data_IF_230297906284
#
_entry.id   IF_230297906284
#
_cell.length_a   1.000
_cell.length_b   1.000
_cell.length_c   1.000
_cell.angle_alpha   90.00
_cell.angle_beta   90.00
_cell.angle_gamma   90.00
#
_symmetry.space_group_name_H-M   'P 1'
#
loop_
_entity.id
_entity.type
_entity.pdbx_description
1 polymer ?
#
# COMPACT_ATOMS: atom_id res chain seq x y z
N UNK A 1 -46.15 -25.65 -65.39
CA UNK A 1 -46.44 -24.41 -64.28
C UNK A 1 -46.05 -24.55 -62.96
N UNK A 2 -45.02 -24.53 -62.62
CA UNK A 2 -44.42 -24.92 -61.12
C UNK A 2 -43.92 -23.55 -60.90
N UNK A 3 -42.89 -23.01 -61.87
CA UNK A 3 -41.64 -21.66 -61.54
C UNK A 3 -42.25 -20.64 -61.45
N UNK A 4 -43.45 -20.42 -61.85
CA UNK A 4 -43.68 -18.85 -61.18
C UNK A 4 -44.24 -18.50 -59.39
N UNK A 5 -43.73 -19.39 -58.67
CA UNK A 5 -44.04 -19.67 -57.20
C UNK A 5 -42.80 -18.96 -55.96
N UNK A 6 -41.80 -19.81 -57.03
CA UNK A 6 -40.50 -18.76 -56.45
C UNK A 6 -39.99 -17.41 -55.69
N UNK A 7 -40.14 -17.15 -57.15
CA UNK A 7 -39.27 -15.65 -57.69
C UNK A 7 -39.59 -14.58 -56.22
N UNK A 8 -41.22 -14.52 -55.98
CA UNK A 8 -41.25 -13.40 -54.75
C UNK A 8 -40.45 -14.08 -53.52
N UNK A 9 -40.28 -15.27 -53.06
CA UNK A 9 -39.47 -15.90 -52.24
C UNK A 9 -38.36 -15.01 -52.20
N UNK A 10 -37.61 -15.61 -53.49
CA UNK A 10 -35.77 -14.98 -53.26
C UNK A 10 -35.69 -13.51 -53.33
N UNK A 11 -36.73 -12.49 -53.77
CA UNK A 11 -36.60 -11.00 -53.52
C UNK A 11 -36.90 -10.91 -51.56
N UNK A 12 -37.50 -11.54 -51.26
CA UNK A 12 -37.78 -11.27 -49.86
C UNK A 12 -36.88 -11.75 -49.18
N UNK A 13 -36.03 -12.47 -49.04
CA UNK A 13 -35.17 -12.87 -48.68
C UNK A 13 -33.81 -12.11 -48.86
N UNK A 14 -33.58 -11.94 -50.28
CA UNK A 14 -32.66 -10.99 -50.91
C UNK A 14 -32.69 -9.52 -49.51
N UNK A 15 -33.80 -8.71 -49.88
CA UNK A 15 -34.35 -7.65 -48.93
C UNK A 15 -34.21 -7.70 -47.29
N UNK A 16 -34.29 -9.43 -46.78
CA UNK A 16 -34.22 -9.20 -45.36
C UNK A 16 -32.88 -9.35 -45.10
N UNK A 17 -31.90 -9.54 -46.17
CA UNK A 17 -30.62 -9.92 -45.60
C UNK A 17 -29.91 -8.32 -45.61
N UNK A 18 -30.22 -7.79 -46.80
CA UNK A 18 -30.02 -6.24 -47.21
C UNK A 18 -30.03 -5.67 -45.71
N UNK A 19 -31.68 -5.80 -45.34
CA UNK A 19 -32.01 -4.96 -44.14
C UNK A 19 -31.56 -4.89 -42.61
N UNK A 20 -30.66 -6.61 -42.41
CA UNK A 20 -30.00 -6.58 -41.28
C UNK A 20 -28.58 -6.54 -41.45
N UNK A 21 -28.42 -5.95 -42.72
CA UNK A 21 -26.44 -5.45 -43.03
C UNK A 21 -26.36 -4.10 -43.02
N UNK A 22 -27.40 -3.38 -42.98
CA UNK A 22 -27.31 -2.08 -43.34
C UNK A 22 -27.56 -2.06 -41.50
N UNK A 23 -28.89 -2.85 -40.90
CA UNK A 23 -28.68 -2.17 -39.48
C UNK A 23 -27.65 -2.80 -38.86
N UNK A 24 -26.84 -3.64 -39.14
CA UNK A 24 -25.31 -3.81 -38.18
C UNK A 24 -24.66 -2.98 -38.70
N UNK A 25 -24.10 -2.46 -39.76
CA UNK A 25 -23.53 -1.37 -39.99
C UNK A 25 -23.93 -0.10 -39.74
N UNK A 26 -25.44 0.16 -39.49
CA UNK A 26 -25.47 1.55 -38.96
C UNK A 26 -25.33 1.32 -36.91
N UNK A 27 -25.29 -0.07 -36.62
CA UNK A 27 -25.25 0.08 -34.78
C UNK A 27 -24.43 -0.03 -34.74
N UNK A 28 -23.14 -0.64 -35.75
CA UNK A 28 -21.58 -0.21 -35.51
C UNK A 28 -21.33 1.40 -35.87
N UNK A 29 -21.74 2.10 -36.54
CA UNK A 29 -21.52 3.15 -36.92
C UNK A 29 -21.93 4.15 -35.22
N UNK A 30 -23.20 3.71 -34.75
CA UNK A 30 -23.72 4.58 -33.19
C UNK A 30 -22.82 3.90 -31.84
N UNK A 31 -22.31 2.70 -31.83
CA UNK A 31 -21.26 2.30 -31.15
C UNK A 31 -20.17 2.86 -30.92
N UNK A 32 -19.66 3.21 -32.32
CA UNK A 32 -18.82 4.14 -32.29
C UNK A 32 -18.66 5.61 -31.96
N UNK A 33 -19.50 6.39 -32.57
CA UNK A 33 -20.09 7.77 -32.15
C UNK A 33 -19.70 7.52 -30.60
N UNK A 34 -20.30 6.94 -29.53
CA UNK A 34 -21.11 6.23 -28.45
C UNK A 34 -19.26 6.26 -27.76
N UNK A 35 -18.48 5.94 -28.21
CA UNK A 35 -17.32 5.06 -27.97
C UNK A 35 -16.31 6.68 -28.15
N UNK A 36 -16.37 7.32 -28.98
CA UNK A 36 -15.96 8.85 -29.28
C UNK A 36 -16.08 9.70 -28.19
N UNK A 37 -17.44 9.86 -28.13
CA UNK A 37 -18.39 10.59 -27.36
C UNK A 37 -17.99 10.44 -25.97
N UNK A 38 -17.39 8.93 -25.09
CA UNK A 38 -17.09 8.60 -24.04
C UNK A 38 -15.76 9.12 -23.90
N UNK A 39 -14.95 8.99 -24.93
CA UNK A 39 -13.47 9.39 -24.97
C UNK A 39 -13.17 11.34 -24.39
N UNK A 40 -14.17 11.61 -25.17
CA UNK A 40 -13.74 13.18 -25.40
C UNK A 40 -14.59 13.62 -23.75
N UNK A 41 -15.28 12.65 -23.47
CA UNK A 41 -15.82 13.15 -22.18
C UNK A 41 -14.71 12.91 -21.09
N UNK A 42 -13.93 11.57 -21.39
CA UNK A 42 -12.67 11.58 -20.08
C UNK A 42 -11.09 12.83 -20.12
N UNK A 43 -11.18 12.67 -21.76
CA UNK A 43 -10.20 13.80 -22.04
C UNK A 43 -10.85 15.14 -21.43
N UNK A 44 -11.89 15.69 -21.20
CA UNK A 44 -12.40 16.81 -20.94
C UNK A 44 -12.18 17.03 -19.28
N UNK A 45 -12.51 15.75 -18.62
CA UNK A 45 -12.82 15.35 -17.25
C UNK A 45 -10.98 15.01 -16.62
N UNK A 46 -9.98 14.71 -17.26
CA UNK A 46 -8.83 14.96 -17.47
C UNK A 46 -8.05 16.14 -17.24
N UNK A 47 -8.75 16.91 -18.17
CA UNK A 47 -8.27 18.35 -18.23
C UNK A 47 -8.30 19.48 -17.21
N UNK A 48 -9.43 19.36 -17.32
CA UNK A 48 -10.28 19.98 -15.65
C UNK A 48 -9.63 19.54 -14.48
N UNK A 49 -9.26 18.33 -14.72
CA UNK A 49 -8.61 17.60 -13.33
C UNK A 49 -6.88 18.14 -12.76
N UNK A 50 -6.21 18.24 -14.47
CA UNK A 50 -5.03 18.34 -14.40
C UNK A 50 -4.52 20.27 -13.62
N UNK A 51 -5.86 20.82 -14.09
CA UNK A 51 -5.92 22.32 -14.21
C UNK A 51 -6.08 22.59 -12.85
N UNK A 52 -7.07 21.83 -11.91
CA UNK A 52 -7.00 22.14 -10.34
C UNK A 52 -6.11 21.81 -9.59
N UNK A 53 -5.43 20.64 -10.27
CA UNK A 53 -3.94 20.04 -9.53
C UNK A 53 -3.08 21.03 -9.50
N UNK A 54 -2.75 21.55 -10.77
CA UNK A 54 -1.49 23.06 -11.05
C UNK A 54 -2.24 24.29 -10.30
N UNK A 55 -3.68 24.59 -10.27
CA UNK A 55 -3.75 25.65 -8.79
C UNK A 55 -3.45 25.39 -7.85
N UNK A 56 -3.54 23.81 -6.84
CA UNK A 56 -3.11 23.28 -5.80
C UNK A 56 -1.64 23.48 -5.22
N UNK A 57 -1.14 23.27 -6.84
CA UNK A 57 0.37 23.26 -6.55
C UNK A 57 1.12 24.62 -6.60
N UNK A 58 0.30 25.48 -7.29
CA UNK A 58 0.76 26.99 -6.93
C UNK A 58 0.32 27.67 -5.59
N UNK A 59 -0.88 27.39 -5.38
CA UNK A 59 -1.76 27.53 -3.71
C UNK A 59 -0.39 26.58 -2.24
N UNK A 60 -0.28 26.23 -3.08
CA UNK A 60 0.84 24.88 -1.72
C UNK A 60 2.30 25.89 -2.17
N UNK A 61 2.87 26.34 -3.28
CA UNK A 61 4.33 27.07 -3.23
C UNK A 61 4.05 27.74 -2.70
N UNK A 62 2.90 29.09 -3.28
CA UNK A 62 2.93 30.24 -2.18
C UNK A 62 3.03 30.25 -0.68
N UNK A 63 2.58 29.30 -0.12
CA UNK A 63 2.38 28.92 1.51
C UNK A 63 3.61 28.11 1.98
N UNK A 64 4.12 27.69 0.73
CA UNK A 64 5.72 27.39 1.56
C UNK A 64 7.00 29.00 1.05
N UNK A 65 6.30 29.35 0.23
CA UNK A 65 7.10 30.68 -0.21
C UNK A 65 7.44 31.69 1.09
N UNK A 66 5.89 31.89 1.75
CA UNK A 66 5.53 32.69 2.77
C UNK A 66 6.39 32.09 4.64
N UNK A 67 6.08 31.08 4.18
CA UNK A 67 6.78 29.96 5.42
C UNK A 67 8.22 30.26 5.80
N UNK A 68 9.15 30.43 4.42
CA UNK A 68 10.59 30.88 4.41
C UNK A 68 10.44 31.97 4.55
N UNK A 69 9.86 32.92 4.02
CA UNK A 69 9.88 34.25 4.25
C UNK A 69 9.77 34.87 6.06
N UNK A 70 8.71 33.48 6.30
CA UNK A 70 8.90 34.10 8.02
C UNK A 70 9.66 32.94 8.78
N UNK A 71 10.61 32.10 8.29
CA UNK A 71 11.63 31.84 8.45
C UNK A 71 12.95 32.46 8.78
N UNK A 72 12.48 33.40 7.44
CA UNK A 72 14.58 34.12 7.17
C UNK A 72 14.26 35.41 8.02
N UNK A 73 12.92 35.78 8.25
CA UNK A 73 12.71 37.30 9.57
C UNK A 73 12.82 36.13 10.48
N UNK A 74 12.51 35.30 11.26
CA UNK A 74 12.94 34.68 12.42
C UNK A 74 14.80 34.36 12.80
N UNK A 75 15.02 34.20 11.77
CA UNK A 75 16.59 34.32 11.57
C UNK A 75 17.21 35.58 11.81
N UNK A 76 16.52 36.83 11.28
CA UNK A 76 17.47 37.86 11.51
C UNK A 76 17.18 38.60 12.61
N UNK A 77 15.69 38.60 13.67
CA UNK A 77 15.59 38.74 14.88
C UNK A 77 16.63 38.40 15.76
N UNK A 78 17.23 39.52 16.51
CA UNK A 78 18.55 38.68 17.75
C UNK A 78 17.69 38.45 18.51
N UNK A 79 18.32 37.32 19.29
CA UNK A 79 17.86 36.34 20.38
C UNK A 79 18.21 36.96 21.28
N UNK A 80 16.90 37.51 21.67
CA UNK A 80 17.09 38.61 23.43
C UNK A 80 16.91 36.54 23.98
N UNK A 81 17.98 36.70 25.24
CA UNK A 81 17.67 35.28 26.08
C UNK A 81 16.70 36.08 27.06
N UNK A 82 15.16 36.20 26.40
CA UNK A 82 14.17 35.66 27.51
C UNK A 82 14.38 34.57 28.12
N UNK A 83 14.02 34.07 29.53
CA UNK A 83 13.69 32.67 29.87
C UNK A 83 12.53 32.39 28.95
N UNK A 84 12.42 31.64 28.08
CA UNK A 84 11.21 31.10 27.46
C UNK A 84 10.28 30.39 28.41
N UNK A 85 9.19 30.97 28.85
CA UNK A 85 8.44 29.97 29.67
C UNK A 85 7.87 28.93 28.87
N UNK A 86 7.76 28.10 29.73
CA UNK A 86 6.96 26.58 28.89
C UNK A 86 6.08 26.67 27.63
N UNK A 87 6.56 27.15 26.20
CA UNK A 87 5.33 26.64 25.55
C UNK A 87 4.69 25.24 25.49
N UNK A 88 3.26 26.07 25.69
CA UNK A 88 2.60 24.46 25.73
C UNK A 88 2.60 23.74 24.58
N UNK A 89 3.48 23.06 25.03
CA UNK A 89 3.51 21.51 23.58
C UNK A 89 1.86 21.83 22.85
N UNK A 90 1.51 22.47 21.68
CA UNK A 90 0.66 22.70 21.17
C UNK A 90 0.00 21.27 20.83
N UNK A 91 -1.05 20.30 21.47
CA UNK A 91 -1.43 19.02 21.18
C UNK A 91 -2.06 19.17 19.41
N UNK A 92 -0.92 18.49 18.60
CA UNK A 92 -1.68 18.33 17.50
C UNK A 92 -2.94 17.40 17.94
N UNK A 93 -4.46 18.09 17.35
CA UNK A 93 -5.58 17.51 17.48
C UNK A 93 -5.23 16.13 16.76
N UNK A 94 -5.76 15.21 17.56
CA UNK A 94 -5.76 13.81 17.08
C UNK A 94 -6.85 13.51 15.96
N UNK A 95 -6.62 13.04 14.49
CA UNK A 95 -7.65 13.37 13.50
C UNK A 95 -9.12 13.28 13.74
N UNK A 96 -9.19 12.13 14.45
CA UNK A 96 -10.31 12.15 15.38
C UNK A 96 -11.73 13.17 15.86
N UNK A 97 -10.16 14.16 16.26
CA UNK A 97 -10.89 15.55 16.82
C UNK A 97 -10.88 16.74 15.55
N UNK A 98 -10.58 16.38 14.50
CA UNK A 98 -10.99 16.92 13.33
C UNK A 98 -12.14 16.62 12.68
N UNK A 99 -11.74 15.14 12.29
CA UNK A 99 -13.66 14.51 12.60
C UNK A 99 -14.33 14.92 12.63
N UNK A 100 -14.42 14.88 14.17
CA UNK A 100 -15.47 14.44 14.33
C UNK A 100 -15.84 16.58 14.76
N UNK A 101 -15.62 17.51 14.28
CA UNK A 101 -15.76 18.81 14.19
C UNK A 101 -16.48 19.57 12.55
N UNK A 102 -15.95 18.35 11.35
CA UNK A 102 -15.50 18.85 10.15
C UNK A 102 -16.35 17.18 9.30
N UNK A 103 -17.58 17.20 9.02
CA UNK A 103 -18.34 15.99 8.34
C UNK A 103 -17.35 15.64 7.09
N UNK A 104 -16.85 16.78 6.49
CA UNK A 104 -16.30 16.62 5.00
C UNK A 104 -14.91 15.57 5.34
N UNK A 105 -14.48 16.31 6.56
CA UNK A 105 -13.08 15.40 6.84
C UNK A 105 -13.29 14.27 7.37
N UNK A 106 -14.18 13.35 7.80
CA UNK A 106 -14.48 11.96 7.92
C UNK A 106 -14.64 11.51 6.31
N UNK A 107 -15.61 11.67 5.12
CA UNK A 107 -15.11 11.13 3.79
C UNK A 107 -13.93 11.49 3.40
N UNK A 108 -13.38 12.95 3.29
CA UNK A 108 -11.65 12.52 2.66
C UNK A 108 -10.63 11.30 3.16
N UNK A 109 -10.79 11.63 5.04
CA UNK A 109 -10.30 10.34 6.20
C UNK A 109 -10.96 9.05 4.95
N UNK A 110 -12.11 8.86 5.12
CA UNK A 110 -12.02 7.14 4.10
C UNK A 110 -11.78 7.15 2.92
N UNK A 111 -12.30 8.51 2.27
CA UNK A 111 -11.62 8.13 0.80
C UNK A 111 -10.20 8.02 0.97
N UNK A 112 -9.25 8.91 1.27
CA UNK A 112 -7.43 8.40 2.04
C UNK A 112 -7.06 6.75 2.40
N UNK A 113 -7.85 6.35 3.81
CA UNK A 113 -7.71 5.27 3.90
C UNK A 113 -7.75 4.00 2.64
N UNK A 114 -9.10 3.95 1.87
CA UNK A 114 -9.49 3.43 0.86
C UNK A 114 -8.17 3.63 -0.25
N UNK A 115 -7.68 4.55 -0.37
CA UNK A 115 -6.67 4.88 -1.76
C UNK A 115 -5.51 3.84 -1.18
N UNK A 116 -5.13 4.38 0.23
CA UNK A 116 -3.83 3.15 1.03
C UNK A 116 -4.03 1.96 0.63
N UNK A 117 -5.08 1.47 1.35
CA UNK A 117 -5.55 0.14 1.07
C UNK A 117 -5.43 -0.45 -0.44
N UNK A 118 -5.70 0.18 -1.26
CA UNK A 118 -6.13 -0.21 -2.73
C UNK A 118 -4.78 -0.24 -3.73
N UNK A 119 -3.59 1.35 -2.82
CA UNK A 119 -2.53 0.64 -3.14
C UNK A 119 -1.68 -0.27 -2.86
N UNK A 120 -1.92 -0.68 -1.14
CA UNK A 120 -0.61 -1.64 -0.72
C UNK A 120 -1.88 -3.17 -0.95
N UNK A 121 -2.58 -3.41 -1.23
CA UNK A 121 -4.04 -4.30 -1.16
C UNK A 121 -4.07 -4.88 -2.15
N UNK A 122 -4.01 -4.24 -3.60
CA UNK A 122 -4.20 -3.95 -4.84
C UNK A 122 -3.80 -5.11 -5.56
N UNK A 123 -2.41 -5.94 -5.49
CA UNK A 123 -2.07 -6.78 -5.68
C UNK A 123 -2.42 -8.43 -5.57
N UNK A 124 -3.20 -8.18 -4.10
CA UNK A 124 -3.76 -9.05 -3.63
C UNK A 124 -5.32 -9.27 -4.37
N UNK A 125 -5.74 -8.14 -4.05
CA UNK A 125 -6.95 -8.14 -5.06
C UNK A 125 -7.01 -8.70 -6.23
N UNK A 126 -6.50 -8.65 -7.13
CA UNK A 126 -6.09 -9.13 -8.46
C UNK A 126 -5.69 -10.74 -8.56
N UNK A 127 -5.08 -10.93 -7.80
CA UNK A 127 -4.62 -12.48 -7.56
C UNK A 127 -5.91 -13.15 -7.25
N UNK A 128 -6.34 -12.46 -6.23
CA UNK A 128 -8.06 -13.47 -5.70
C UNK A 128 -8.94 -13.07 -6.62
N UNK A 129 -8.82 -12.05 -7.81
CA UNK A 129 -10.03 -11.82 -8.81
C UNK A 129 -11.40 -11.38 -7.92
N UNK A 130 -11.65 -10.74 -7.00
CA UNK A 130 -12.48 -10.33 -5.90
C UNK A 130 -13.01 -8.98 -7.29
N UNK A 131 -14.48 -8.68 -6.94
CA UNK A 131 -14.87 -7.94 -7.95
C UNK A 131 -15.06 -6.66 -7.15
N UNK A 132 -15.51 -5.11 -7.74
CA UNK A 132 -15.13 -4.20 -6.91
C UNK A 132 -16.14 -3.69 -5.72
N UNK A 133 -17.14 -4.86 -5.58
CA UNK A 133 -17.93 -4.74 -4.43
C UNK A 133 -17.59 -5.70 -3.57
N UNK A 134 -16.87 -6.91 -3.53
CA UNK A 134 -16.27 -8.09 -2.86
C UNK A 134 -14.92 -6.78 -2.52
N UNK A 135 -13.79 -6.17 -3.24
CA UNK A 135 -12.93 -5.16 -2.74
C UNK A 135 -13.23 -4.44 -1.82
N UNK A 136 -14.08 -3.57 -2.12
CA UNK A 136 -14.96 -2.72 -1.07
C UNK A 136 -14.88 -3.26 0.19
N UNK A 137 -15.67 -4.45 0.57
CA UNK A 137 -16.45 -4.97 2.04
C UNK A 137 -15.01 -5.26 2.16
N UNK A 138 -13.84 -5.91 1.30
CA UNK A 138 -12.65 -6.10 1.97
C UNK A 138 -11.66 -5.07 2.71
N UNK A 139 -11.67 -4.08 2.17
CA UNK A 139 -11.03 -2.99 2.64
C UNK A 139 -11.32 -2.20 4.19
N UNK A 140 -13.32 -2.34 3.96
CA UNK A 140 -14.13 -1.77 4.71
C UNK A 140 -13.61 -2.54 6.34
N UNK A 141 -13.32 -4.12 6.12
CA UNK A 141 -13.14 -4.84 7.27
C UNK A 141 -12.04 -4.30 7.69
N UNK A 142 -10.35 -3.22 6.97
CA UNK A 142 -9.80 -2.93 7.57
C UNK A 142 -9.97 -1.68 8.00
N UNK A 143 -10.76 -0.78 7.66
CA UNK A 143 -11.37 0.51 8.04
C UNK A 143 -12.07 0.74 9.23
N UNK A 144 -12.28 -0.50 9.61
CA UNK A 144 -13.15 -0.68 10.75
C UNK A 144 -11.87 -1.09 12.10
N UNK A 145 -11.38 -1.96 11.58
CA UNK A 145 -10.01 -2.47 12.79
C UNK A 145 -9.64 -1.47 13.02
N UNK A 146 -8.77 -0.83 12.12
CA UNK A 146 -8.80 0.47 12.60
C UNK A 146 -9.25 1.51 13.69
N UNK A 147 -10.81 1.56 12.55
CA UNK A 147 -11.69 2.44 13.87
C UNK A 147 -11.72 2.01 15.39
N UNK A 148 -11.78 0.90 15.30
CA UNK A 148 -12.00 0.00 16.89
C UNK A 148 -10.37 0.18 17.67
N UNK A 149 -9.48 -0.17 16.90
CA UNK A 149 -7.89 0.46 17.40
C UNK A 149 -7.59 1.64 17.96
N UNK A 150 -8.36 3.10 17.27
CA UNK A 150 -8.69 4.32 17.37
C UNK A 150 -9.16 4.29 19.00
N UNK A 151 -10.52 3.44 18.85
CA UNK A 151 -11.28 3.94 20.23
C UNK A 151 -10.91 2.98 21.23
N UNK A 152 -9.79 1.95 20.81
CA UNK A 152 -9.24 1.44 22.03
C UNK A 152 -7.86 2.37 22.36
N UNK A 153 -7.62 3.13 21.55
CA UNK A 153 -6.22 4.13 22.19
C UNK A 153 -7.35 5.14 22.85
N UNK A 154 -7.97 5.26 22.80
CA UNK A 154 -8.92 6.49 23.30
C UNK A 154 -9.28 6.36 24.81
N UNK A 155 -10.13 4.92 24.63
CA UNK A 155 -10.16 4.37 26.03
C UNK A 155 -8.91 3.84 27.31
N UNK A 156 -7.60 3.56 26.32
CA UNK A 156 -6.70 4.05 27.42
C UNK A 156 -6.18 5.40 28.23
N UNK A 157 -6.47 6.25 27.20
CA UNK A 157 -6.58 7.42 27.82
C UNK A 157 -7.13 8.12 28.45
N UNK A 158 -8.19 7.42 28.56
CA UNK A 158 -9.07 8.14 29.84
C UNK A 158 -8.47 7.71 31.29
N UNK A 159 -9.27 8.06 32.29
CA UNK A 159 -8.59 7.94 33.82
C UNK A 159 -9.70 6.98 34.33
N UNK A 160 -8.70 6.14 34.43
CA UNK A 160 -9.14 5.20 34.72
C UNK A 160 -8.96 3.19 33.77
N UNK A 161 -8.39 3.97 32.37
CA UNK A 161 -8.28 3.52 31.43
C UNK A 161 -7.21 1.59 31.53
N UNK A 162 -6.19 1.89 32.32
CA UNK A 162 -4.99 1.22 32.99
C UNK A 162 -5.46 -0.12 34.03
N UNK A 163 -6.38 0.92 34.49
CA UNK A 163 -7.47 -0.64 35.50
C UNK A 163 -8.59 -1.33 34.94
N UNK A 164 -8.81 -1.42 33.53
CA UNK A 164 -9.85 -2.17 32.79
C UNK A 164 -9.24 -3.07 31.71
N UNK A 165 -8.35 -3.81 32.50
CA UNK A 165 -7.26 -4.93 31.48
C UNK A 165 -8.60 -5.63 30.56
N UNK A 166 -9.02 -6.60 31.47
CA UNK A 166 -9.84 -7.64 31.07
C UNK A 166 -11.12 -7.01 30.09
N UNK A 167 -11.55 -5.51 30.39
CA UNK A 167 -12.56 -5.28 29.26
C UNK A 167 -11.98 -5.01 27.90
N UNK A 168 -10.39 -4.34 28.11
CA UNK A 168 -9.67 -4.11 27.23
C UNK A 168 -9.39 -5.27 26.08
N UNK A 169 -8.85 -6.48 27.05
CA UNK A 169 -8.46 -7.57 26.24
C UNK A 169 -9.99 -8.13 25.67
N UNK A 170 -10.87 -8.06 26.57
CA UNK A 170 -11.85 -8.55 25.59
C UNK A 170 -12.40 -7.57 24.34
N UNK A 171 -12.30 -6.40 24.10
CA UNK A 171 -12.83 -5.34 23.02
C UNK A 171 -11.44 -5.42 21.90
N UNK A 172 -10.19 -5.90 22.55
CA UNK A 172 -9.17 -6.40 21.28
C UNK A 172 -9.82 -7.77 20.74
N UNK A 173 -9.90 -8.50 21.36
CA UNK A 173 -10.53 -10.30 21.12
C UNK A 173 -11.74 -9.88 20.45
N UNK A 174 -12.52 -9.57 20.70
CA UNK A 174 -14.04 -8.98 20.01
C UNK A 174 -13.33 -8.53 18.28
N UNK A 175 -12.98 -7.31 18.43
CA UNK A 175 -12.71 -6.47 17.53
C UNK A 175 -11.87 -7.33 16.15
N UNK A 176 -10.80 -8.20 16.68
CA UNK A 176 -9.93 -9.42 16.01
C UNK A 176 -11.24 -9.88 15.38
N UNK A 177 -12.16 -10.94 16.30
CA UNK A 177 -12.63 -11.90 15.72
C UNK A 177 -13.46 -11.21 14.69
N UNK A 178 -14.14 -10.09 15.23
CA UNK A 178 -15.06 -9.22 13.65
C UNK A 178 -14.50 -8.88 12.64
N UNK A 179 -13.18 -8.72 12.72
CA UNK A 179 -12.24 -8.75 11.42
C UNK A 179 -12.35 -9.79 10.63
N UNK A 180 -11.81 -10.92 11.27
CA UNK A 180 -11.63 -12.26 11.00
C UNK A 180 -12.63 -12.71 10.02
N UNK A 181 -13.85 -12.57 10.83
CA UNK A 181 -14.93 -13.22 10.03
C UNK A 181 -15.21 -12.50 9.00
N UNK A 182 -15.47 -11.21 9.32
CA UNK A 182 -15.69 -10.17 7.83
C UNK A 182 -14.53 -10.64 6.58
N UNK A 183 -13.62 -10.49 7.36
CA UNK A 183 -12.22 -11.13 5.78
C UNK A 183 -12.85 -12.38 5.39
N UNK A 184 -12.82 -13.42 6.04
CA UNK A 184 -13.43 -14.58 5.67
C UNK A 184 -14.63 -14.81 5.22
N UNK A 185 -15.71 -13.90 5.47
CA UNK A 185 -17.01 -13.87 5.00
C UNK A 185 -16.63 -13.10 3.14
N UNK A 186 -15.74 -12.46 2.94
CA UNK A 186 -15.37 -11.60 1.34
C UNK A 186 -14.35 -13.04 0.47
N UNK A 187 -13.79 -13.77 1.37
CA UNK A 187 -12.00 -14.30 1.01
C UNK A 187 -12.44 -15.63 0.57
N UNK A 188 -13.30 -16.50 1.43
CA UNK A 188 -12.95 -17.78 2.17
C UNK A 188 -12.25 -18.14 2.54
N UNK A 189 -11.77 -19.18 3.44
CA UNK A 189 -11.25 -19.42 4.17
C UNK A 189 -9.33 -19.70 3.68
N UNK A 190 -9.66 -19.86 2.08
CA UNK A 190 -8.44 -20.19 1.07
C UNK A 190 -8.04 -18.34 0.98
N UNK A 191 -8.92 -17.66 0.82
CA UNK A 191 -8.23 -16.12 0.40
C UNK A 191 -8.18 -15.68 1.52
N UNK A 192 -8.65 -16.43 3.03
CA UNK A 192 -7.98 -15.81 3.99
C UNK A 192 -6.77 -15.88 4.25
N UNK A 193 -6.05 -17.10 4.08
CA UNK A 193 -5.26 -17.51 4.49
C UNK A 193 -3.96 -17.43 3.37
N UNK A 194 -4.60 -16.67 2.22
CA UNK A 194 -3.36 -16.10 1.27
C UNK A 194 -3.36 -14.67 1.81
N UNK A 195 -4.62 -14.27 2.58
CA UNK A 195 -4.34 -12.37 3.15
C UNK A 195 -3.53 -12.72 4.17
N UNK A 196 -3.37 -13.58 5.22
CA UNK A 196 -2.31 -13.68 6.27
C UNK A 196 -1.07 -13.90 5.59
N UNK A 197 -0.70 -14.53 4.82
CA UNK A 197 0.62 -14.55 4.31
C UNK A 197 1.01 -13.16 3.45
N UNK A 198 0.34 -12.87 2.59
CA UNK A 198 0.37 -11.37 2.23
C UNK A 198 0.53 -10.36 3.28
N UNK A 199 0.12 -10.48 4.32
CA UNK A 199 0.47 -9.80 5.38
C UNK A 199 2.22 -9.97 6.80
N UNK A 200 2.53 -11.04 6.43
CA UNK A 200 3.34 -11.37 6.90
C UNK A 200 4.32 -11.06 5.95
N UNK A 201 4.28 -10.84 4.99
CA UNK A 201 5.35 -10.37 4.05
C UNK A 201 4.99 -8.65 3.35
N UNK A 202 4.12 -8.26 4.42
CA UNK A 202 4.19 -6.53 3.92
C UNK A 202 5.23 -5.81 3.99
N UNK A 203 5.81 -5.76 5.45
CA UNK A 203 6.92 -4.61 5.47
C UNK A 203 7.83 -4.83 3.98
N UNK A 204 8.33 -6.21 3.74
CA UNK A 204 9.38 -6.64 2.42
C UNK A 204 8.50 -6.40 1.22
N UNK A 205 7.15 -5.74 1.11
CA UNK A 205 6.46 -5.30 0.06
C UNK A 205 6.49 -3.86 -0.06
N UNK A 206 6.84 -3.61 1.06
CA UNK A 206 6.72 -2.01 0.86
C UNK A 206 8.40 -1.68 0.73
N UNK A 207 9.33 -2.54 0.88
CA UNK A 207 10.71 -1.80 0.88
C UNK A 207 11.02 -2.76 -0.72
N UNK A 208 10.39 -3.56 -1.35
CA UNK A 208 10.50 -3.79 -2.97
C UNK A 208 9.74 -2.49 -3.55
N UNK A 209 8.41 -2.29 -3.35
CA UNK A 209 8.20 -1.11 -4.31
C UNK A 209 8.83 0.15 -4.22
N UNK A 210 9.38 0.39 -3.28
CA UNK A 210 10.49 1.69 -3.08
C UNK A 210 11.15 1.57 -4.00
N UNK A 211 11.73 0.07 -3.68
CA UNK A 211 13.48 -0.04 -4.68
C UNK A 211 12.88 0.04 -6.57
N UNK A 212 11.76 -0.64 -6.08
CA UNK A 212 11.04 -0.66 -7.70
C UNK A 212 10.18 0.43 -8.30
N UNK A 213 10.31 1.67 -7.56
CA UNK A 213 9.45 2.81 -7.71
C UNK A 213 11.32 3.62 -8.57
N UNK A 214 12.25 3.41 -7.87
CA UNK A 214 13.43 4.26 -8.44
C UNK A 214 13.81 3.47 -9.38
N UNK A 215 13.67 1.88 -9.64
CA UNK A 215 13.99 1.04 -10.79
C UNK A 215 13.26 1.66 -11.53
N UNK A 216 12.02 2.19 -11.85
CA UNK A 216 10.72 3.09 -13.13
C UNK A 216 11.86 4.21 -13.06
N UNK A 217 12.23 4.94 -12.31
CA UNK A 217 12.57 6.45 -12.19
C UNK A 217 14.27 5.93 -13.27
N UNK A 218 14.85 5.36 -12.64
CA UNK A 218 16.32 4.78 -14.16
C UNK A 218 16.11 3.72 -15.31
N UNK A 219 15.21 3.84 -15.39
CA UNK A 219 14.26 3.53 -16.86
C UNK A 219 14.62 1.73 -17.00
N UNK A 220 15.20 0.78 -15.81
CA UNK A 220 15.27 -0.42 -15.56
C UNK A 220 13.48 -0.93 -14.63
N UNK A 221 12.52 -0.60 -14.91
CA UNK A 221 10.95 -1.16 -14.18
C UNK A 221 11.48 -2.29 -13.91
N UNK A 222 10.70 -2.83 -12.06
CA UNK A 222 10.64 -4.04 -12.06
C UNK A 222 9.09 -4.65 -12.86
N UNK A 223 9.92 -6.03 -13.60
CA UNK A 223 8.04 -6.55 -13.55
C UNK A 223 7.44 -7.24 -12.49
N UNK A 224 5.84 -7.33 -12.27
CA UNK A 224 5.72 -7.48 -11.04
C UNK A 224 6.26 -9.11 -10.92
N UNK A 225 6.14 -10.01 -11.73
CA UNK A 225 6.46 -11.24 -11.30
C UNK A 225 7.96 -10.94 -10.69
N UNK A 226 9.04 -10.24 -11.33
CA UNK A 226 10.03 -9.92 -10.48
C UNK A 226 9.75 -9.17 -8.99
N UNK A 227 8.93 -8.79 -8.96
CA UNK A 227 8.57 -7.75 -7.58
C UNK A 227 8.15 -8.84 -6.41
N UNK A 228 7.80 -9.46 -6.75
CA UNK A 228 6.74 -10.48 -6.04
C UNK A 228 8.08 -11.65 -6.07
N UNK A 229 8.30 -12.24 -6.89
CA UNK A 229 9.73 -13.44 -6.48
C UNK A 229 11.18 -12.81 -5.45
N UNK A 230 10.96 -11.21 -5.83
CA UNK A 230 12.11 -10.39 -4.63
C UNK A 230 11.61 -10.81 -3.09
N UNK A 231 10.39 -10.34 -3.12
CA UNK A 231 10.00 -10.47 -2.24
C UNK A 231 9.72 -11.44 -1.07
N UNK A 232 9.51 -12.35 -1.93
CA UNK A 232 9.57 -14.01 -1.11
C UNK A 232 11.09 -14.22 -1.01
N UNK A 233 11.95 -14.34 -2.02
CA UNK A 233 13.59 -14.48 -1.98
C UNK A 233 13.74 -13.69 -0.30
N UNK A 234 13.72 -12.47 -0.37
CA UNK A 234 13.38 -11.49 0.91
C UNK A 234 12.76 -12.20 2.16
N UNK A 235 11.45 -12.37 2.02
CA UNK A 235 10.83 -12.88 3.14
C UNK A 235 11.58 -14.64 3.69
N UNK A 236 11.63 -15.29 2.53
CA UNK A 236 12.39 -16.66 2.79
C UNK A 236 13.94 -16.96 3.30
N UNK A 237 14.10 -15.67 3.33
CA UNK A 237 15.66 -15.63 3.80
C UNK A 237 15.45 -15.11 5.35
N UNK A 238 14.27 -14.16 5.83
CA UNK A 238 14.21 -14.13 7.40
C UNK A 238 13.83 -15.52 8.40
N UNK A 239 14.52 -15.35 9.73
CA UNK A 239 14.35 -16.34 10.33
C UNK A 239 13.06 -16.15 11.10
N UNK A 240 12.89 -14.87 11.36
CA UNK A 240 11.63 -14.88 11.73
C UNK A 240 10.07 -15.42 10.68
N UNK A 241 10.16 -15.00 9.65
CA UNK A 241 9.06 -15.78 8.40
C UNK A 241 9.33 -17.11 8.70
N UNK A 242 10.51 -17.60 8.26
CA UNK A 242 10.21 -19.26 8.26
C UNK A 242 9.91 -19.99 10.05
N UNK A 243 9.91 -19.03 10.86
CA UNK A 243 9.23 -19.75 12.03
C UNK A 243 7.68 -19.50 11.85
N UNK A 244 6.73 -18.77 10.98
CA UNK A 244 5.42 -18.71 11.05
C UNK A 244 5.02 -17.27 11.21
N UNK A 245 6.17 -16.16 11.57
CA UNK A 245 6.45 -14.70 12.18
C UNK A 245 5.86 -14.18 10.60
N UNK A 246 5.87 -12.63 10.78
CA UNK A 246 6.25 -11.72 9.34
C UNK A 246 7.35 -11.47 9.44
N UNK A 247 7.78 -11.38 8.18
CA UNK A 247 9.66 -11.16 8.00
C UNK A 247 9.73 -9.73 8.52
N UNK A 248 11.00 -10.06 8.83
CA UNK A 248 12.35 -9.35 9.85
C UNK A 248 12.96 -8.65 8.63
N UNK A 249 13.38 -8.22 9.20
CA UNK A 249 14.54 -6.99 7.87
C UNK A 249 15.78 -7.51 8.49
N UNK A 250 15.84 -7.28 9.65
CA UNK A 250 17.10 -7.45 10.75
C UNK A 250 17.66 -8.86 10.65
N UNK A 251 16.87 -9.89 10.60
CA UNK A 251 17.11 -11.00 10.58
C UNK A 251 17.43 -12.15 9.07
N UNK A 252 17.20 -11.10 8.10
CA UNK A 252 17.40 -11.47 6.52
C UNK A 252 18.82 -11.97 6.54
N UNK A 253 19.12 -13.27 5.73
CA UNK A 253 20.18 -13.41 5.11
C UNK A 253 20.58 -12.75 3.87
N UNK A 254 20.84 -11.85 3.86
CA UNK A 254 21.23 -10.96 2.63
C UNK A 254 22.09 -11.38 1.38
N UNK A 255 22.93 -12.11 2.08
CA UNK A 255 24.02 -13.21 1.41
C UNK A 255 23.15 -14.08 0.30
N UNK A 256 22.36 -14.53 0.91
CA UNK A 256 21.14 -15.46 0.51
C UNK A 256 20.44 -14.69 -0.71
N UNK A 257 20.03 -13.57 -0.47
CA UNK A 257 19.01 -13.41 -1.01
C UNK A 257 19.90 -12.45 -2.20
N UNK A 258 21.03 -12.04 -1.99
CA UNK A 258 21.63 -11.37 -3.32
C UNK A 258 21.94 -12.19 -4.34
N UNK A 259 22.42 -13.69 -3.69
CA UNK A 259 22.05 -14.74 -4.82
C UNK A 259 21.29 -15.14 -5.31
N UNK A 260 19.66 -15.14 -4.93
CA UNK A 260 18.70 -14.87 -5.52
C UNK A 260 17.81 -14.19 -6.46
N UNK A 261 18.39 -12.98 -5.97
CA UNK A 261 18.03 -11.79 -7.03
C UNK A 261 19.00 -11.67 -8.26
N UNK A 262 19.68 -12.46 -8.38
CA UNK A 262 21.02 -12.43 -9.16
C UNK A 262 19.70 -13.17 -10.52
N UNK A 263 19.40 -14.23 -9.94
CA UNK A 263 18.54 -15.15 -10.83
C UNK A 263 16.90 -14.86 -11.41
N UNK A 264 16.62 -13.44 -10.89
CA UNK A 264 15.48 -12.93 -10.38
C UNK A 264 15.20 -11.58 -11.20
N UNK A 265 16.42 -10.87 -11.02
CA UNK A 265 16.71 -9.39 -11.39
C UNK A 265 17.81 -9.45 -12.95
N UNK A 266 17.58 -8.31 -13.92
CA UNK A 266 18.84 -8.45 -14.83
C UNK A 266 19.78 -7.26 -14.43
N UNK A 267 21.11 -7.42 -14.53
CA UNK A 267 22.42 -6.85 -14.22
C UNK A 267 22.07 -5.31 -13.88
N UNK A 268 21.11 -4.57 -14.63
CA UNK A 268 20.71 -3.06 -14.31
C UNK A 268 20.08 -2.86 -12.97
N UNK A 269 19.34 -3.91 -12.94
CA UNK A 269 17.89 -4.04 -11.69
C UNK A 269 18.92 -4.33 -10.50
N UNK A 270 19.50 -5.60 -10.69
CA UNK A 270 20.35 -5.43 -9.65
C UNK A 270 21.03 -4.84 -8.85
N UNK A 271 21.72 -4.18 -9.74
CA UNK A 271 22.49 -2.88 -9.64
C UNK A 271 21.92 -1.35 -8.48
N UNK A 272 20.70 -1.36 -8.99
CA UNK A 272 19.89 -0.39 -8.31
C UNK A 272 19.24 -1.00 -6.89
N UNK A 273 18.80 -2.57 -7.09
CA UNK A 273 18.85 -3.46 -5.40
C UNK A 273 19.81 -3.40 -4.49
N UNK A 274 20.93 -3.55 -5.18
CA UNK A 274 22.12 -3.35 -4.10
C UNK A 274 22.95 -1.63 -3.61
N UNK A 275 22.50 -1.13 -4.66
CA UNK A 275 23.08 0.47 -4.57
C UNK A 275 22.44 1.25 -3.91
N UNK A 276 21.01 1.72 -3.69
CA UNK A 276 20.51 1.79 -3.12
C UNK A 276 20.07 1.48 -1.60
N UNK A 277 20.18 2.98 -1.13
CA UNK A 277 19.70 3.22 0.25
C UNK A 277 17.94 3.60 0.52
N UNK A 278 17.19 2.77 0.44
CA UNK A 278 15.36 3.56 0.39
C UNK A 278 14.95 4.32 1.89
N UNK A 279 15.95 5.84 1.45
CA UNK A 279 15.22 7.05 1.93
C UNK A 279 15.29 7.24 3.00
N UNK A 280 15.28 8.74 3.75
CA UNK A 280 15.40 8.92 5.14
C UNK A 280 14.45 8.17 5.93
N UNK A 281 13.57 7.17 6.43
CA UNK A 281 12.71 7.09 7.26
C UNK A 281 12.27 5.92 7.98
N UNK A 282 13.20 4.80 7.53
CA UNK A 282 13.36 3.22 7.87
C UNK A 282 14.64 2.69 7.11
N UNK A 283 15.57 2.05 8.20
CA UNK A 283 16.82 1.92 7.91
C UNK A 283 17.24 1.13 6.67
N UNK A 284 18.31 2.13 5.48
CA UNK A 284 18.04 1.74 4.15
C UNK A 284 18.82 -0.02 4.23
N UNK A 285 19.02 -0.26 3.23
CA UNK A 285 19.21 -1.44 2.65
C UNK A 285 20.71 -1.65 3.42
N UNK A 286 21.40 -0.20 3.39
CA UNK A 286 22.74 -0.47 3.40
C UNK A 286 23.17 -0.35 5.35
N UNK A 287 22.33 0.11 5.69
CA UNK A 287 21.69 0.72 6.99
C UNK A 287 21.45 -0.95 7.77
N UNK A 288 20.80 -1.75 7.16
CA UNK A 288 20.20 -3.29 7.35
C UNK A 288 21.43 -3.60 7.20
N UNK A 289 22.15 -3.94 6.63
CA UNK A 289 22.90 -4.82 6.03
C UNK A 289 24.21 -4.90 7.60
N UNK A 290 24.40 -3.27 7.88
CA UNK A 290 25.00 -3.08 8.58
C UNK A 290 24.38 -3.65 10.41
N UNK A 291 23.51 -2.96 10.89
CA UNK A 291 22.66 -4.15 11.64
C UNK A 291 22.76 -5.46 11.93
N UNK A 292 22.65 -6.07 10.73
CA UNK A 292 22.30 -7.56 10.74
C UNK A 292 24.19 -7.98 10.75
N UNK A 293 24.88 -7.36 10.19
CA UNK A 293 26.60 -7.38 10.80
C UNK A 293 26.93 -7.46 12.38
N UNK A 294 26.74 -6.19 12.78
CA UNK A 294 27.12 -5.77 13.94
C UNK A 294 25.71 -7.17 15.01
N UNK A 295 24.59 -7.19 14.73
CA UNK A 295 24.18 -8.28 15.77
C UNK A 295 24.74 -9.51 15.32
N UNK A 296 24.93 -10.28 14.04
CA UNK A 296 25.97 -11.41 14.21
C UNK A 296 26.54 -11.54 14.76
N UNK A 297 28.06 -10.07 14.76
CA UNK A 297 29.40 -10.01 15.02
C UNK A 297 28.54 -10.09 16.77
N UNK A 298 27.84 -9.81 17.48
CA UNK A 298 27.88 -9.66 18.36
C UNK A 298 27.41 -11.36 19.54
N UNK A 299 26.59 -11.43 18.53
CA UNK A 299 26.15 -13.11 18.75
C UNK A 299 27.24 -14.05 18.82
N UNK A 300 28.15 -14.14 17.79
CA UNK A 300 29.48 -15.08 17.70
C UNK A 300 30.33 -15.03 18.66
N UNK A 301 30.32 -13.37 19.60
CA UNK A 301 31.07 -13.09 20.39
C UNK A 301 30.62 -13.29 22.04
N UNK A 302 29.42 -13.65 22.02
CA UNK A 302 28.74 -14.07 23.09
C UNK A 302 28.88 -15.70 23.31
N UNK A 303 28.73 -16.49 22.03
CA UNK A 303 28.69 -17.76 22.33
C UNK A 303 30.21 -18.07 22.92
N UNK A 304 31.11 -17.47 21.88
CA UNK A 304 32.64 -17.10 22.29
C UNK A 304 32.61 -17.37 23.91
N UNK A 305 32.49 -16.36 24.38
CA UNK A 305 32.27 -16.22 25.99
C UNK A 305 31.76 -17.19 26.61
N UNK A 306 30.72 -17.99 26.19
CA UNK A 306 29.86 -18.55 26.94
C UNK A 306 30.87 -19.93 27.14
N UNK A 307 31.17 -20.27 26.00
CA UNK A 307 32.29 -21.61 25.72
C UNK A 307 33.42 -21.03 26.33
N UNK A 308 33.86 -20.11 26.60
CA UNK A 308 34.93 -20.08 28.12
C UNK A 308 35.19 -20.12 29.13
N UNK A 309 33.76 -19.63 29.40
CA UNK A 309 32.73 -19.63 31.39
C UNK A 309 32.89 -21.47 31.15
N UNK A 310 32.12 -22.30 30.49
CA UNK A 310 32.39 -23.60 30.21
C UNK A 310 33.29 -24.09 30.89
N UNK A 311 34.49 -23.94 29.85
CA UNK A 311 35.94 -24.67 30.50
C UNK A 311 36.93 -24.14 31.48
N UNK A 312 36.02 -23.71 32.45
CA UNK A 312 37.14 -23.02 33.89
C UNK A 312 36.24 -24.01 34.63
N UNK A 313 37.10 -25.31 35.30
CA UNK A 313 36.75 -26.16 35.96
C UNK A 313 36.90 -25.34 36.94
N UNK A 314 35.85 -25.62 38.05
CA UNK A 314 35.41 -25.55 39.72
C UNK A 314 36.76 -25.72 40.01
N UNK A 315 37.86 -25.00 40.50
CA UNK A 315 38.51 -25.26 42.06
C UNK A 315 38.02 -25.26 42.97
#
# INVERSE_FOLDING_TARGET
>A
MRTKVYFPMICAAALAVLGVLVWRDLSAAREAERSRNAILARVTEAVRGRRQAEGQLAAAGETRDRAQAALDVSKKMPVAAAKIPATPVRQQGSILAVIRNEPDAEAFYIASQRADLAARYGPLIRALKLTPEAAAKFQDAFIRKEEDQMDLAALLRMPGGETNGKALMEFQAKSQANYEASQRAVLGDAGYRQLEEYERTSSTRGMVSAIAGVAAVERAPFTPQQADALVQAIAGASENYRKGYQANHNDVDWSAVEAQARTILSPQQFTIFTTMDPGPSRAGLLQTRMYALVARAAKAEAEKNNAAASKTPGR
#
